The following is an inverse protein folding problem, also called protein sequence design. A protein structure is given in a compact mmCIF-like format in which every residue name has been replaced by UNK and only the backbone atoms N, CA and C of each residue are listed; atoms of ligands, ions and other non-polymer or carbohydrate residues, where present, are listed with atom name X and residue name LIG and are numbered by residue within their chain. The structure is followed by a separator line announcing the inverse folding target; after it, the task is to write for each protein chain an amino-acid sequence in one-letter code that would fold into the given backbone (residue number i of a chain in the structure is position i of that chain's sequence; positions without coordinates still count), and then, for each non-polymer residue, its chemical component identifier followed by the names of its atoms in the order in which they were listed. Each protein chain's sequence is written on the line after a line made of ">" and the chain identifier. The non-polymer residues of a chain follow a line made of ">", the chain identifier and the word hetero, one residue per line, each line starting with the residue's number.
data_IF_692301431940
#
_entry.id   IF_692301431940
#
_cell.length_a   1.000
_cell.length_b   1.000
_cell.length_c   1.000
_cell.angle_alpha   90.00
_cell.angle_beta   90.00
_cell.angle_gamma   90.00
#
_symmetry.space_group_name_H-M   'P 1'
#
loop_
_entity.id
_entity.type
_entity.pdbx_description
1 polymer ?
#
# COMPACT_ATOMS: atom_id res chain seq x y z
N UNK A 1 -8.95 16.64 -18.39
CA UNK A 1 -10.29 17.02 -18.33
C UNK A 1 -10.28 15.98 -16.92
N UNK A 2 -11.08 14.97 -17.16
CA UNK A 2 -11.17 14.22 -15.83
C UNK A 2 -9.85 13.29 -14.78
N UNK A 3 -8.85 13.35 -15.19
CA UNK A 3 -8.15 13.44 -13.60
C UNK A 3 -7.97 14.88 -13.13
N UNK A 4 -8.08 16.36 -13.71
CA UNK A 4 -7.87 17.27 -13.36
C UNK A 4 -9.07 17.58 -12.09
N UNK A 5 -10.36 17.17 -12.82
CA UNK A 5 -11.55 17.27 -11.72
C UNK A 5 -11.10 16.58 -10.56
N UNK A 6 -10.68 15.11 -10.77
CA UNK A 6 -10.55 14.35 -9.41
C UNK A 6 -9.25 14.62 -8.46
N UNK A 7 -8.55 15.73 -9.24
CA UNK A 7 -7.43 16.13 -8.05
C UNK A 7 -7.32 17.52 -7.36
N UNK A 8 -8.64 18.12 -8.22
CA UNK A 8 -8.74 19.60 -7.77
C UNK A 8 -9.81 19.55 -7.27
N UNK A 9 -9.95 19.47 -6.05
CA UNK A 9 -10.91 19.13 -4.97
C UNK A 9 -11.82 20.94 -5.01
N UNK A 10 -10.78 21.81 -5.24
CA UNK A 10 -11.12 23.68 -4.73
C UNK A 10 -11.63 24.11 -6.26
N UNK A 11 -11.51 23.78 -6.95
CA UNK A 11 -11.80 23.97 -8.27
C UNK A 11 -11.69 25.24 -8.98
N UNK A 12 -9.88 25.76 -8.43
CA UNK A 12 -9.35 26.88 -8.60
C UNK A 12 -8.73 27.03 -9.78
N UNK A 13 -8.05 25.56 -10.30
CA UNK A 13 -7.66 25.36 -11.52
C UNK A 13 -5.57 25.58 -10.73
N UNK A 14 -5.98 25.07 -9.85
CA UNK A 14 -4.78 24.83 -9.37
C UNK A 14 -4.48 23.56 -8.28
N UNK A 15 -3.56 22.84 -8.20
CA UNK A 15 -3.33 22.10 -7.66
C UNK A 15 -2.29 22.32 -6.26
N UNK A 16 -2.71 21.73 -5.51
CA UNK A 16 -2.44 22.22 -3.78
C UNK A 16 -1.18 20.96 -3.21
N UNK A 17 -0.82 20.97 -2.13
CA UNK A 17 -0.06 19.70 -2.11
C UNK A 17 -0.41 19.19 -1.33
N UNK A 18 -1.94 19.44 -0.75
CA UNK A 18 -2.90 19.14 0.15
C UNK A 18 -3.74 18.20 -0.73
N UNK A 19 -4.36 18.89 -2.19
CA UNK A 19 -5.06 18.16 -2.99
C UNK A 19 -4.18 16.75 -3.51
N UNK A 20 -2.91 17.05 -3.78
CA UNK A 20 -2.09 16.01 -4.44
C UNK A 20 -2.08 14.60 -3.17
N UNK A 21 -1.63 15.31 -1.73
CA UNK A 21 -1.47 14.26 -0.37
C UNK A 21 -3.02 13.25 -0.81
N UNK A 22 -4.03 13.85 -0.59
CA UNK A 22 -5.46 13.23 -0.82
C UNK A 22 -5.47 12.58 -1.69
N UNK A 23 -4.97 12.90 -3.35
CA UNK A 23 -5.12 11.68 -4.52
C UNK A 23 -4.31 11.00 -4.32
N UNK A 24 -2.88 10.90 -3.83
CA UNK A 24 -1.75 9.85 -3.70
C UNK A 24 -2.24 8.48 -2.83
N UNK A 25 -2.97 9.07 -1.63
CA UNK A 25 -3.37 8.16 -0.37
C UNK A 25 -4.85 7.39 -1.19
N UNK A 26 -5.75 8.12 -1.82
CA UNK A 26 -6.65 7.46 -2.47
C UNK A 26 -6.58 6.66 -3.55
N UNK A 27 -5.46 6.38 -4.29
CA UNK A 27 -4.81 5.75 -5.81
C UNK A 27 -3.87 4.83 -5.38
N UNK A 28 -3.44 5.20 -4.53
CA UNK A 28 -1.99 4.23 -3.43
C UNK A 28 -1.75 2.65 -4.37
N UNK A 29 -1.53 2.24 -4.88
CA UNK A 29 0.18 2.72 -4.35
C UNK A 29 0.56 3.68 -5.39
N UNK A 30 1.74 4.77 -5.11
CA UNK A 30 1.95 5.37 -6.10
C UNK A 30 2.69 4.66 -7.25
N UNK A 31 3.03 3.78 -7.72
CA UNK A 31 3.49 2.89 -8.91
C UNK A 31 2.88 2.96 -9.83
N UNK A 32 1.36 2.74 -9.53
CA UNK A 32 0.37 2.34 -10.32
C UNK A 32 -1.07 3.43 -10.24
N UNK A 33 -0.61 4.81 -9.51
CA UNK A 33 -1.40 5.68 -9.18
C UNK A 33 -2.32 5.93 -10.14
N UNK A 34 -2.28 6.03 -11.15
CA UNK A 34 -3.24 6.49 -12.64
C UNK A 34 -3.82 5.48 -13.20
N UNK A 35 -3.32 4.05 -13.06
CA UNK A 35 -3.77 2.73 -13.17
C UNK A 35 -5.13 2.78 -12.51
N UNK A 36 -4.79 2.96 -11.29
CA UNK A 36 -5.66 2.93 -9.99
C UNK A 36 -7.20 3.96 -9.95
N UNK A 37 -6.86 5.23 -10.29
CA UNK A 37 -7.32 5.97 -10.45
C UNK A 37 -8.35 5.60 -11.94
N UNK A 38 -7.62 5.18 -12.90
CA UNK A 38 -8.47 4.66 -13.84
C UNK A 38 -9.25 3.65 -13.75
N UNK A 39 -9.36 2.46 -12.99
CA UNK A 39 -10.04 1.29 -12.76
C UNK A 39 -10.72 1.82 -11.78
N UNK A 40 -10.64 2.83 -10.70
CA UNK A 40 -11.43 2.93 -9.34
C UNK A 40 -12.17 3.96 -10.06
N UNK A 41 -12.37 5.17 -10.40
CA UNK A 41 -12.91 6.52 -10.28
C UNK A 41 -13.69 6.67 -12.14
N UNK A 42 -12.87 5.72 -13.06
CA UNK A 42 -13.19 6.50 -14.58
C UNK A 42 -13.93 4.69 -14.63
N UNK A 43 -13.66 3.57 -14.77
CA UNK A 43 -14.47 2.20 -15.16
C UNK A 43 -15.11 1.92 -14.20
N UNK A 44 -14.99 2.12 -12.97
CA UNK A 44 -15.59 1.12 -11.82
C UNK A 44 -17.67 1.54 -11.67
N UNK A 45 -18.01 0.65 -11.99
CA UNK A 45 -19.61 1.20 -11.81
C UNK A 45 -20.04 1.55 -10.41
N UNK A 46 -19.45 0.48 -9.32
CA UNK A 46 -19.70 1.26 -8.25
C UNK A 46 -19.31 2.60 -7.17
N UNK A 47 -18.24 3.32 -8.08
CA UNK A 47 -17.99 4.77 -7.83
C UNK A 47 -18.83 5.83 -7.98
N UNK A 48 -19.25 6.12 -7.10
CA UNK A 48 -20.30 7.24 -6.75
C UNK A 48 -19.62 8.99 -6.31
N UNK A 49 -18.94 9.60 -7.38
CA UNK A 49 -19.05 10.65 -7.17
C UNK A 49 -19.71 12.16 -5.97
N UNK A 50 -18.76 12.44 -5.38
CA UNK A 50 -19.65 13.62 -4.54
C UNK A 50 -20.96 13.13 -3.29
N UNK A 51 -21.02 12.47 -3.43
CA UNK A 51 -22.57 11.46 -2.33
C UNK A 51 -21.38 11.84 -1.33
N UNK A 52 -22.89 12.08 -0.21
CA UNK A 52 -23.06 12.07 1.27
C UNK A 52 -23.49 11.06 2.04
N UNK A 53 -23.03 10.52 3.31
CA UNK A 53 -23.50 9.34 3.77
C UNK A 53 -24.93 9.22 3.33
N UNK A 54 -26.18 10.06 3.56
CA UNK A 54 -27.39 10.30 3.40
C UNK A 54 -27.53 9.63 2.65
N UNK A 55 -26.84 10.56 1.32
CA UNK A 55 -27.37 10.22 -0.41
C UNK A 55 -26.91 8.72 -1.10
N UNK A 56 -25.69 7.95 -0.07
CA UNK A 56 -25.16 6.85 -0.33
C UNK A 56 -26.30 5.52 0.18
N UNK A 57 -27.20 6.09 1.38
CA UNK A 57 -27.81 5.25 1.95
C UNK A 57 -29.33 5.02 0.81
N UNK A 58 -29.59 6.40 0.56
CA UNK A 58 -30.91 6.52 0.05
C UNK A 58 -30.81 5.48 -1.36
N UNK A 59 -29.34 5.45 -1.96
CA UNK A 59 -29.01 5.15 -3.23
C UNK A 59 -29.29 3.49 -3.27
N UNK A 60 -28.78 3.24 -1.87
CA UNK A 60 -28.76 1.51 -1.82
C UNK A 60 -29.97 0.89 -1.15
N UNK A 61 -30.72 2.15 -0.72
CA UNK A 61 -32.31 1.39 -0.58
C UNK A 61 -32.79 1.21 -1.82
N UNK A 62 -32.62 1.22 -2.87
CA UNK A 62 -33.25 0.71 -4.36
C UNK A 62 -32.48 -0.98 -4.35
N UNK A 63 -31.45 -1.21 -3.47
CA UNK A 63 -31.36 -2.92 -3.52
C UNK A 63 -31.86 -3.17 -2.25
N UNK A 64 -32.52 -2.56 -1.73
CA UNK A 64 -32.49 -3.48 -0.14
C UNK A 64 -32.73 -4.73 -0.20
N UNK A 65 -33.06 -5.12 -0.99
CA UNK A 65 -33.72 -7.02 -1.27
C UNK A 65 -32.58 -7.69 -1.97
N UNK A 66 -31.26 -7.31 -2.46
CA UNK A 66 -30.44 -7.36 -3.21
C UNK A 66 -28.85 -7.74 -2.32
N UNK A 67 -28.83 -8.76 -1.30
CA UNK A 67 -27.82 -8.17 -0.14
C UNK A 67 -26.53 -8.40 -1.19
N UNK A 68 -25.35 -7.88 -0.39
CA UNK A 68 -23.73 -7.67 -1.34
C UNK A 68 -24.22 -6.51 -2.39
N UNK A 69 -24.69 -5.63 -2.41
CA UNK A 69 -25.30 -4.54 -3.32
C UNK A 69 -24.26 -3.38 -2.53
N UNK A 70 -23.50 -2.56 -3.48
CA UNK A 70 -22.54 -1.84 -3.04
C UNK A 70 -22.39 -0.89 -4.01
N UNK A 71 -21.85 0.16 -2.96
CA UNK A 71 -21.12 1.68 -3.74
C UNK A 71 -19.83 2.37 -3.38
N UNK A 72 -18.75 2.78 -3.82
CA UNK A 72 -18.10 3.61 -2.91
C UNK A 72 -17.44 4.97 -3.45
N UNK A 73 -16.96 5.86 -2.20
CA UNK A 73 -17.29 7.23 -2.65
C UNK A 73 -15.86 7.84 -1.91
N UNK A 74 -15.24 9.01 -1.71
CA UNK A 74 -14.55 10.13 -1.01
C UNK A 74 -14.79 10.00 0.20
N UNK A 75 -14.52 10.08 1.41
CA UNK A 75 -15.19 10.36 2.69
C UNK A 75 -14.62 11.77 2.95
N UNK A 76 -16.05 12.67 2.74
CA UNK A 76 -16.48 13.79 3.65
C UNK A 76 -15.47 14.14 4.46
N UNK A 77 -15.66 13.55 5.72
CA UNK A 77 -14.83 13.37 7.22
C UNK A 77 -13.68 13.40 7.27
N UNK A 78 -13.22 12.13 6.29
CA UNK A 78 -11.73 12.12 6.74
C UNK A 78 -11.45 11.99 5.05
N UNK A 79 -10.59 13.04 4.80
CA UNK A 79 -10.00 13.67 3.27
C UNK A 79 -8.75 12.44 2.93
N UNK A 80 -8.97 11.72 1.66
CA UNK A 80 -7.62 10.84 1.77
C UNK A 80 -8.06 9.23 2.09
N UNK A 81 -9.09 9.22 2.43
CA UNK A 81 -9.82 7.90 3.05
C UNK A 81 -11.53 7.46 1.86
N UNK A 82 -11.63 6.29 1.30
CA UNK A 82 -12.49 5.73 1.11
C UNK A 82 -13.59 5.61 2.01
N UNK A 83 -14.94 5.44 1.48
CA UNK A 83 -16.46 5.05 2.31
C UNK A 83 -16.68 4.06 1.54
N UNK A 84 -16.95 2.97 1.99
CA UNK A 84 -17.90 2.01 1.05
C UNK A 84 -19.22 1.72 1.83
N UNK A 85 -20.52 1.91 1.15
CA UNK A 85 -21.57 1.67 1.74
C UNK A 85 -21.67 0.19 1.26
N UNK A 86 -22.22 -0.41 1.79
CA UNK A 86 -23.08 -1.91 1.27
C UNK A 86 -24.84 -2.21 1.74
N UNK A 87 -25.29 -3.16 1.18
CA UNK A 87 -26.42 -3.98 1.51
C UNK A 87 -26.25 -5.14 2.30
N UNK A 88 -26.15 -5.42 3.46
CA UNK A 88 -26.21 -6.78 4.60
C UNK A 88 -27.00 -7.80 4.03
N UNK A 89 -26.61 -9.04 4.76
CA UNK A 89 -27.66 -9.79 4.37
C UNK A 89 -29.22 -9.91 5.11
N UNK A 90 -28.99 -8.93 6.20
CA UNK A 90 -30.58 -8.72 6.94
C UNK A 90 -30.88 -7.62 6.68
N UNK A 91 -30.53 -7.47 5.55
CA UNK A 91 -31.23 -6.26 4.43
C UNK A 91 -30.95 -5.00 5.46
N UNK A 92 -29.95 -4.34 5.57
CA UNK A 92 -29.25 -3.32 6.62
C UNK A 92 -28.41 -2.77 5.54
N UNK A 93 -28.67 -1.22 5.79
CA UNK A 93 -27.27 -0.41 5.11
C UNK A 93 -26.14 -0.18 5.84
N UNK A 94 -25.19 -0.27 5.91
CA UNK A 94 -23.66 -0.19 6.34
C UNK A 94 -23.03 0.42 5.37
N UNK A 95 -22.19 1.63 6.20
CA UNK A 95 -21.12 2.16 5.50
C UNK A 95 -19.65 1.93 6.71
N UNK A 96 -18.65 1.90 5.39
CA UNK A 96 -17.08 1.09 6.62
C UNK A 96 -16.67 2.25 5.85
N UNK A 97 -15.25 2.65 6.19
CA UNK A 97 -14.19 3.58 5.76
C UNK A 97 -12.60 2.40 6.12
N UNK A 98 -12.17 1.66 5.18
CA UNK A 98 -11.16 0.79 5.18
C UNK A 98 -10.17 1.24 5.96
N UNK A 99 -9.47 0.26 6.93
CA UNK A 99 -8.21 0.57 7.50
C UNK A 99 -6.81 -0.03 7.08
N UNK A 100 -5.67 0.72 6.61
CA UNK A 100 -4.60 0.25 6.74
C UNK A 100 -4.58 -0.77 5.42
N UNK A 101 -5.20 -0.41 4.40
CA UNK A 101 -5.37 -1.25 2.88
C UNK A 101 -5.80 0.03 1.82
N UNK A 102 -4.87 -0.38 0.75
CA UNK A 102 -5.95 0.31 -0.59
C UNK A 102 -7.37 -0.53 -1.02
N UNK A 103 -7.95 0.65 -1.68
CA UNK A 103 -9.12 0.61 -1.88
C UNK A 103 -9.58 -1.03 -2.70
N UNK A 104 -8.33 -0.96 -3.49
CA UNK A 104 -8.68 -2.18 -4.54
C UNK A 104 -8.67 -3.37 -3.54
N UNK A 105 -7.61 -3.78 -2.94
CA UNK A 105 -7.20 -4.65 -1.51
C UNK A 105 -8.73 -4.57 -0.70
N UNK A 106 -9.14 -3.57 -0.37
CA UNK A 106 -10.87 -3.83 0.43
C UNK A 106 -11.51 -4.07 -0.07
N UNK A 107 -12.04 -4.36 -1.70
CA UNK A 107 -13.18 -4.59 -2.21
C UNK A 107 -12.78 -5.60 -2.81
N UNK A 108 -11.57 -6.71 -3.11
CA UNK A 108 -11.42 -7.76 -3.23
C UNK A 108 -11.50 -8.94 -2.08
N UNK A 109 -11.16 -8.32 -0.91
CA UNK A 109 -11.57 -9.06 0.21
C UNK A 109 -13.45 -9.27 0.46
N UNK A 110 -13.84 -8.15 0.76
CA UNK A 110 -15.31 -8.16 0.70
C UNK A 110 -15.87 -8.80 -0.56
N UNK A 111 -15.47 -8.62 -1.43
CA UNK A 111 -16.50 -9.42 -2.50
C UNK A 111 -15.75 -11.24 -2.11
N UNK A 112 -14.32 -11.38 -1.54
CA UNK A 112 -14.28 -12.86 -1.17
C UNK A 112 -15.58 -13.11 0.19
N UNK A 113 -15.58 -12.02 1.06
CA UNK A 113 -16.25 -12.29 2.14
C UNK A 113 -17.93 -12.20 1.70
N UNK A 114 -18.43 -12.33 0.67
CA UNK A 114 -19.72 -12.07 0.07
C UNK A 114 -20.67 -10.31 0.59
N UNK A 115 -19.65 -9.37 0.95
CA UNK A 115 -20.35 -8.25 1.21
C UNK A 115 -20.35 -7.32 0.09
N UNK A 116 -19.13 -7.61 -1.23
CA UNK A 116 -19.07 -6.41 -2.09
C UNK A 116 -19.10 -7.05 -3.81
N UNK A 117 -20.98 -7.76 -3.46
CA UNK A 117 -21.04 -8.41 -5.11
C UNK A 117 -21.41 -7.76 -6.00
N UNK A 118 -22.37 -6.49 -5.95
CA UNK A 118 -22.88 -5.84 -6.87
C UNK A 118 -22.79 -4.18 -6.92
N UNK A 119 -21.49 -4.45 -7.70
CA UNK A 119 -21.27 -2.71 -8.04
C UNK A 119 -22.89 -1.90 -8.11
N UNK A 120 -23.21 -0.68 -7.55
CA UNK A 120 -24.47 0.04 -7.77
C UNK A 120 -25.49 -1.15 -8.49
N UNK A 121 -25.81 -2.37 -7.72
CA UNK A 121 -26.15 -3.14 -7.96
C UNK A 121 -26.35 -4.02 -8.82
N UNK A 122 -25.46 -3.85 -9.93
CA UNK A 122 -25.11 -4.54 -11.08
C UNK A 122 -24.80 -5.71 -11.25
N UNK A 123 -24.92 -6.51 -12.02
CA UNK A 123 -24.75 -8.17 -12.01
C UNK A 123 -22.95 -8.14 -12.09
N UNK A 124 -22.30 -7.91 -12.95
CA UNK A 124 -21.21 -7.98 -13.21
C UNK A 124 -20.53 -6.62 -11.88
N UNK A 125 -19.38 -7.87 -11.53
CA UNK A 125 -18.51 -6.95 -10.47
C UNK A 125 -16.90 -7.11 -11.28
N UNK A 126 -16.20 -6.00 -11.59
CA UNK A 126 -15.01 -6.21 -12.18
C UNK A 126 -13.75 -6.47 -11.10
N UNK A 127 -13.56 -7.39 -11.83
CA UNK A 127 -12.29 -7.98 -11.15
C UNK A 127 -11.16 -6.97 -11.01
N UNK A 128 -10.29 -6.61 -9.76
CA UNK A 128 -9.33 -5.67 -9.26
C UNK A 128 -8.51 -6.69 -8.85
N UNK A 129 -8.66 -7.68 -9.19
CA UNK A 129 -7.09 -8.40 -8.70
C UNK A 129 -5.24 -8.21 -9.68
N UNK A 130 -5.74 -7.73 -10.73
CA UNK A 130 -4.37 -6.93 -11.80
C UNK A 130 -3.71 -5.82 -11.04
N UNK A 131 -5.08 -5.15 -10.28
CA UNK A 131 -4.91 -3.81 -10.07
C UNK A 131 -4.17 -3.80 -8.36
N UNK A 132 -4.48 -4.87 -7.76
CA UNK A 132 -3.63 -5.07 -6.79
C UNK A 132 -2.46 -5.98 -7.63
N UNK A 133 -1.14 -4.91 -7.33
CA UNK A 133 0.03 -5.40 -7.63
C UNK A 133 0.16 -6.31 -6.41
N UNK A 134 0.62 -8.03 -6.54
CA UNK A 134 1.42 -8.92 -5.39
C UNK A 134 1.81 -7.46 -4.69
N UNK A 135 1.82 -7.62 -2.97
CA UNK A 135 2.23 -6.32 -2.47
C UNK A 135 3.71 -6.51 -2.80
N UNK A 136 4.65 -5.79 -3.35
CA UNK A 136 5.90 -5.85 -4.03
C UNK A 136 6.71 -5.69 -2.37
N UNK A 137 7.12 -6.42 -1.79
CA UNK A 137 7.46 -6.75 -0.59
C UNK A 137 8.30 -5.57 -0.46
N UNK A 138 8.28 -5.03 0.66
CA UNK A 138 8.47 -3.38 0.53
C UNK A 138 9.59 -3.91 1.22
N UNK A 139 11.14 -3.81 -0.10
CA UNK A 139 12.54 -4.29 -0.05
C UNK A 139 13.34 -3.26 1.01
N UNK A 140 13.84 -3.58 1.58
CA UNK A 140 15.33 -3.42 3.03
C UNK A 140 16.33 -3.73 1.88
N UNK A 141 16.83 -2.69 1.36
CA UNK A 141 18.10 -3.10 0.89
C UNK A 141 19.04 -2.28 2.01
N UNK A 142 19.73 -3.69 2.23
CA UNK A 142 20.83 -3.40 3.13
C UNK A 142 21.90 -2.73 2.47
N UNK A 143 22.55 -1.27 3.52
CA UNK A 143 23.49 -0.58 2.96
C UNK A 143 24.90 -1.36 3.19
N UNK A 144 26.00 -0.61 2.62
CA UNK A 144 27.51 -1.02 2.89
C UNK A 144 27.84 -1.40 4.23
N UNK A 145 27.63 0.13 4.66
CA UNK A 145 27.99 0.27 5.93
C UNK A 145 26.99 -0.40 7.05
N UNK A 146 26.07 -0.87 7.08
CA UNK A 146 25.34 -1.72 7.81
C UNK A 146 25.89 -3.01 7.51
N UNK A 147 26.28 -3.61 6.47
CA UNK A 147 26.75 -4.98 6.01
C UNK A 147 27.92 -5.76 6.84
N UNK A 148 28.82 -4.05 6.47
CA UNK A 148 30.12 -4.22 7.35
C UNK A 148 30.09 -3.96 8.90
N UNK A 149 28.97 -3.36 9.24
CA UNK A 149 28.97 -3.53 10.87
C UNK A 149 28.61 -4.75 11.02
N UNK A 150 27.43 -5.60 10.59
CA UNK A 150 26.87 -6.61 10.93
C UNK A 150 27.90 -7.77 10.93
N UNK A 151 28.54 -7.88 9.80
CA UNK A 151 30.15 -8.92 9.54
C UNK A 151 30.82 -8.75 10.68
N UNK A 152 31.36 -7.54 11.34
CA UNK A 152 32.05 -7.28 12.48
C UNK A 152 31.67 -7.85 13.73
N UNK A 153 30.23 -7.84 13.61
CA UNK A 153 29.75 -8.81 14.77
C UNK A 153 29.53 -10.26 14.90
N UNK A 154 29.59 -10.69 13.97
CA UNK A 154 29.07 -12.07 13.68
C UNK A 154 28.20 -12.44 13.24
N UNK A 155 27.13 -11.50 12.85
CA UNK A 155 25.81 -10.81 12.20
C UNK A 155 25.64 -10.76 11.13
N UNK A 156 24.36 -10.50 10.52
CA UNK A 156 24.00 -10.62 9.42
C UNK A 156 22.76 -9.47 9.60
N UNK A 157 22.30 -8.24 8.76
CA UNK A 157 21.44 -7.67 8.91
C UNK A 157 19.89 -8.16 8.48
N UNK A 158 20.11 -9.62 7.75
CA UNK A 158 18.33 -9.99 7.39
C UNK A 158 18.29 -10.46 8.80
N UNK A 159 19.31 -11.55 9.55
CA UNK A 159 18.74 -12.24 10.87
C UNK A 159 17.85 -11.22 11.61
N UNK A 160 16.48 -11.99 12.03
CA UNK A 160 15.89 -11.17 13.32
C UNK A 160 16.82 -11.15 14.63
N UNK A 161 16.75 -10.18 15.24
CA UNK A 161 17.75 -10.26 16.68
C UNK A 161 17.28 -10.35 17.89
N UNK A 162 15.56 -11.32 17.83
CA UNK A 162 15.27 -11.92 19.04
C UNK A 162 15.91 -13.25 19.14
N UNK A 163 15.54 -14.16 17.75
CA UNK A 163 15.91 -15.51 17.78
C UNK A 163 17.18 -15.74 17.09
N UNK A 164 18.01 -15.03 16.47
CA UNK A 164 19.36 -14.62 15.39
C UNK A 164 19.07 -15.85 14.37
N UNK A 165 18.05 -16.58 14.58
CA UNK A 165 17.53 -17.82 12.96
C UNK A 165 17.26 -17.54 12.06
N UNK A 166 15.79 -16.71 12.10
CA UNK A 166 15.06 -16.36 10.91
C UNK A 166 15.12 -15.22 10.54
N UNK A 167 15.20 -15.09 8.82
CA UNK A 167 15.22 -13.77 8.80
C UNK A 167 13.87 -12.74 8.95
N UNK A 168 14.31 -11.47 8.54
CA UNK A 168 13.42 -10.59 9.39
C UNK A 168 12.07 -10.07 7.87
N UNK A 169 10.85 -10.46 8.31
CA UNK A 169 9.92 -10.64 7.35
C UNK A 169 8.77 -9.44 8.18
N UNK A 170 8.91 -8.86 9.10
CA UNK A 170 7.71 -8.02 9.66
C UNK A 170 8.34 -6.81 10.30
N UNK A 171 7.76 -5.65 9.70
CA UNK A 171 8.12 -4.07 10.66
C UNK A 171 6.96 -3.72 11.01
N UNK A 172 7.21 -3.02 12.24
CA UNK A 172 6.27 -3.19 13.18
C UNK A 172 6.08 -1.56 13.18
N UNK A 173 4.50 -0.69 13.35
CA UNK A 173 4.18 0.83 13.09
C UNK A 173 3.58 1.31 14.41
N UNK A 174 4.44 2.72 14.71
CA UNK A 174 4.88 3.41 13.99
C UNK A 174 6.18 3.27 14.37
N UNK A 175 6.92 2.55 14.97
CA UNK A 175 8.52 2.59 15.52
C UNK A 175 8.53 1.64 14.47
N UNK A 176 8.72 1.34 13.64
CA UNK A 176 9.94 0.86 11.95
C UNK A 176 10.64 -0.69 12.62
N UNK A 177 10.95 -0.91 14.13
CA UNK A 177 11.10 -2.41 14.21
C UNK A 177 10.94 -3.53 13.49
N UNK A 178 12.25 -4.01 12.98
CA UNK A 178 12.44 -5.10 12.10
C UNK A 178 12.23 -6.35 12.81
N UNK A 179 11.73 -7.36 12.40
CA UNK A 179 12.11 -8.75 13.55
C UNK A 179 11.37 -9.90 12.27
N UNK A 180 11.22 -11.48 12.89
CA UNK A 180 10.55 -12.39 12.23
C UNK A 180 8.85 -12.28 12.77
N UNK A 181 8.33 -12.92 12.00
CA UNK A 181 6.97 -12.89 12.78
C UNK A 181 6.40 -14.22 13.40
N UNK A 182 7.00 -15.30 13.86
CA UNK A 182 7.35 -15.81 14.55
C UNK A 182 7.61 -15.53 15.93
N UNK A 183 8.30 -14.23 15.71
CA UNK A 183 9.00 -13.91 17.45
C UNK A 183 8.33 -12.72 17.89
N UNK A 184 7.38 -12.58 16.65
CA UNK A 184 6.35 -10.84 16.92
C UNK A 184 4.93 -12.15 17.44
N UNK A 185 4.85 -13.05 16.81
CA UNK A 185 3.57 -13.58 17.53
C UNK A 185 3.67 -14.35 18.89
N UNK A 186 5.07 -14.91 19.24
CA UNK A 186 5.31 -15.54 20.49
C UNK A 186 5.39 -14.38 21.65
N UNK A 187 5.96 -13.27 21.58
CA UNK A 187 5.61 -11.74 22.05
C UNK A 187 4.37 -11.27 22.13
N UNK A 188 3.08 -11.58 21.21
CA UNK A 188 1.84 -10.99 21.40
C UNK A 188 1.68 -12.44 22.33
N UNK A 189 1.37 -13.52 22.36
CA UNK A 189 1.09 -14.52 23.19
C UNK A 189 1.27 -14.72 24.56
N UNK A 190 2.59 -14.52 24.59
CA UNK A 190 3.35 -14.79 26.05
C UNK A 190 3.22 -13.57 27.21
N UNK A 191 2.86 -12.23 26.57
CA UNK A 191 2.71 -11.02 27.14
C UNK A 191 1.59 -10.32 27.32
N UNK A 192 0.58 -10.19 28.22
CA UNK A 192 -0.26 -8.89 28.27
C UNK A 192 0.28 -7.58 27.26
N UNK A 193 1.08 -7.52 26.89
CA UNK A 193 1.79 -6.20 26.26
C UNK A 193 1.09 -5.99 24.91
N UNK A 194 0.50 -5.61 24.25
CA UNK A 194 0.56 -5.08 22.73
C UNK A 194 1.26 -3.88 22.55
N UNK A 195 2.23 -4.05 23.14
CA UNK A 195 3.83 -3.16 22.75
C UNK A 195 4.94 -3.84 22.12
N UNK A 196 5.66 -3.26 21.12
CA UNK A 196 6.58 -3.52 20.40
C UNK A 196 7.86 -3.72 21.19
N UNK A 197 8.67 -5.77 20.83
CA UNK A 197 9.80 -6.21 21.50
C UNK A 197 10.59 -5.31 21.87
N UNK A 198 10.92 -4.52 21.23
CA UNK A 198 12.54 -3.62 21.21
C UNK A 198 12.13 -2.45 21.98
N UNK A 199 11.02 -1.67 21.67
CA UNK A 199 11.31 -0.29 22.21
C UNK A 199 9.53 -0.14 23.05
N UNK A 200 8.74 -1.25 23.48
CA UNK A 200 7.89 -0.80 23.92
C UNK A 200 6.39 -0.18 23.35
N UNK A 201 6.85 0.63 22.64
CA UNK A 201 5.95 1.76 22.04
C UNK A 201 4.21 0.85 21.51
N UNK A 202 3.02 1.03 21.53
CA UNK A 202 2.02 0.47 20.89
C UNK A 202 2.33 0.08 19.23
N UNK A 203 1.67 -1.38 19.18
CA UNK A 203 1.60 -1.32 18.13
C UNK A 203 0.42 -1.42 17.49
N UNK A 204 0.32 0.19 16.49
CA UNK A 204 -0.93 0.17 15.52
C UNK A 204 -0.99 -0.62 14.17
N UNK A 205 -0.10 -1.47 14.16
CA UNK A 205 -0.20 -1.89 12.52
C UNK A 205 1.47 -2.97 12.53
N UNK A 206 1.41 -3.67 11.26
CA UNK A 206 2.22 -4.52 10.67
C UNK A 206 2.65 -4.60 9.45
N UNK A 207 3.59 -4.11 8.46
CA UNK A 207 3.91 -4.43 7.40
C UNK A 207 4.91 -5.19 7.34
N UNK A 208 4.37 -6.71 6.03
CA UNK A 208 5.22 -7.26 5.26
C UNK A 208 6.39 -6.73 4.55
N UNK A 209 7.37 -7.52 5.16
CA UNK A 209 9.20 -6.88 4.24
C UNK A 209 9.83 -7.79 4.05
N UNK A 210 10.30 -7.53 2.71
CA UNK A 210 11.85 -8.78 2.54
C UNK A 210 12.96 -7.96 2.63
N UNK A 211 14.19 -8.31 3.10
CA UNK A 211 15.60 -7.68 3.09
C UNK A 211 15.91 -8.48 2.16
N UNK A 212 16.72 -7.29 1.19
CA UNK A 212 17.85 -7.36 0.55
C UNK A 212 18.85 -7.81 0.91
N UNK A 213 19.65 -8.88 0.98
CA UNK A 213 21.02 -8.97 1.22
C UNK A 213 22.17 -8.19 0.24
N UNK A 214 22.68 -7.72 1.08
CA UNK A 214 23.95 -6.54 -0.10
C UNK A 214 24.60 -7.73 -0.35
N UNK A 215 25.57 -7.41 -1.81
CA UNK A 215 25.71 -8.55 -2.22
C UNK A 215 27.32 -7.60 -2.90
N UNK A 216 28.17 -7.61 -2.39
CA UNK A 216 29.34 -7.53 -2.45
C UNK A 216 29.89 -6.98 -3.82
N UNK A 217 29.59 -8.41 -4.54
CA UNK A 217 29.70 -8.22 -5.96
C UNK A 217 29.16 -8.14 -7.14
N UNK A 218 28.08 -7.05 -6.66
CA UNK A 218 27.12 -6.62 -7.84
C UNK A 218 27.56 -5.46 -7.75
N UNK A 219 28.57 -4.59 -6.89
CA UNK A 219 28.95 -3.64 -6.73
C UNK A 219 29.99 -3.41 -7.72
N UNK A 220 31.16 -4.09 -8.13
CA UNK A 220 32.23 -4.25 -8.40
C UNK A 220 32.11 -4.41 -9.78
N UNK A 221 31.20 -4.88 -9.93
CA UNK A 221 30.72 -4.97 -11.92
C UNK A 221 30.33 -3.67 -12.29
N UNK A 222 30.03 -2.83 -11.45
CA UNK A 222 28.89 -1.32 -11.74
C UNK A 222 29.83 -0.34 -12.14
N UNK A 223 31.16 -0.56 -11.27
CA UNK A 223 32.18 0.08 -11.32
C UNK A 223 33.14 0.02 -12.44
N UNK A 224 33.42 -1.70 -13.23
CA UNK A 224 34.18 -2.00 -14.38
C UNK A 224 33.78 -1.35 -15.28
N UNK A 225 32.51 -1.38 -15.57
CA UNK A 225 31.86 -0.93 -16.50
C UNK A 225 32.08 0.82 -17.03
N UNK A 226 32.10 1.41 -16.01
CA UNK A 226 32.57 3.25 -16.26
C UNK A 226 33.37 3.34 -16.13
N UNK A 227 34.70 2.30 -16.24
CA UNK A 227 36.11 2.54 -16.13
C UNK A 227 36.94 2.30 -17.56
N UNK A 228 36.42 1.77 -18.86
CA UNK A 228 36.59 1.64 -19.93
C UNK A 228 36.46 2.52 -21.18
N UNK A 229 35.92 4.05 -20.30
CA UNK A 229 36.44 4.76 -21.55
C UNK A 229 36.60 6.40 -21.44
N UNK A 230 38.08 5.86 -21.29
CA UNK A 230 38.96 7.24 -21.68
C UNK A 230 40.03 6.57 -21.90
N UNK A 231 41.23 6.24 -22.92
CA UNK A 231 42.19 6.08 -23.47
C UNK A 231 42.40 5.76 -24.89
N UNK A 232 41.85 6.99 -25.63
CA UNK A 232 41.85 6.79 -27.02
C UNK A 232 41.59 8.82 -27.43
N UNK A 233 42.93 9.40 -27.84
CA UNK A 233 43.99 9.61 -28.78
C UNK A 233 44.60 11.03 -28.03
N UNK A 234 46.25 10.33 -28.32
CA UNK A 234 46.92 11.81 -28.87
C UNK A 234 48.46 10.72 -29.24
N UNK A 235 48.58 10.74 -30.49
CA UNK A 235 49.60 10.58 -31.06
C UNK A 235 49.81 11.14 -32.19
N UNK A 236 50.73 12.32 -32.14
CA UNK A 236 51.93 12.58 -33.33
C UNK A 236 51.33 13.26 -34.71
N UNK A 237 51.13 14.66 -34.54
CA UNK A 237 51.72 15.12 -35.74
C UNK A 237 53.15 16.48 -35.81
N UNK A 238 54.02 16.13 -36.06
CA UNK A 238 55.09 17.16 -36.16
C UNK A 238 54.86 18.35 -37.29
N UNK A 239 54.89 19.94 -37.07
CA UNK A 239 56.01 20.64 -37.79
C UNK A 239 56.52 21.59 -36.71
#
# INVERSE_FOLDING_TARGET
>A
MALKTTIDLTCNDYISNFEFDVFTRLFQPWSTLLKNWQVLAVTHPGYVAFLTYDEVKARLQRYIQKSGSYVFRLSCTRLGQWAIGYVTADGEILQTIPQNKSLCQALLDGHREGFYLYPDGQPYNPDLSKAVQSPTEDHITVTQEQYELYCEMGSTFQLCKICAENDKDIRIEPCGHLLCTPCLTAWQVDSDGQGCPFCRAEIKGTEQIVVDAFDPKKQHNRNSTNGRQQNVDDDDTEV
#
